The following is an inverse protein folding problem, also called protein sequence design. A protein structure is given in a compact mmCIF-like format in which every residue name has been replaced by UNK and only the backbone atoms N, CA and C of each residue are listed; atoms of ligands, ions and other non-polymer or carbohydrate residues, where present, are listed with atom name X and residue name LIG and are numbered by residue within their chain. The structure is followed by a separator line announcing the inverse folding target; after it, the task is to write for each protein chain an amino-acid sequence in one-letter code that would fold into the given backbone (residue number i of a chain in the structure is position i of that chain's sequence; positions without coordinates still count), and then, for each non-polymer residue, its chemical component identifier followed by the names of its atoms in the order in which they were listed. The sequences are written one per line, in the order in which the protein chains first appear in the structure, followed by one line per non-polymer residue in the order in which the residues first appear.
data_IF_477349679047
#
_entry.id   IF_477349679047
#
_cell.length_a   1.000
_cell.length_b   1.000
_cell.length_c   1.000
_cell.angle_alpha   90.00
_cell.angle_beta   90.00
_cell.angle_gamma   90.00
#
_symmetry.space_group_name_H-M   'P 1'
#
loop_
_entity.id
_entity.type
_entity.pdbx_description
1 polymer ?
#
# COMPACT_ATOMS: atom_id res chain seq x y z
N UNK A 1 -25.26 -12.84 -5.62
CA UNK A 1 -24.39 -13.43 -5.16
C UNK A 1 -23.58 -12.32 -4.21
N UNK A 2 -23.34 -12.90 -2.99
CA UNK A 2 -22.27 -12.10 -1.66
C UNK A 2 -20.94 -12.23 -2.14
N UNK A 3 -20.40 -11.58 -2.60
CA UNK A 3 -18.39 -11.65 -2.56
C UNK A 3 -18.66 -11.19 -1.51
N UNK A 4 -17.35 -11.80 -1.15
CA UNK A 4 -16.65 -11.92 0.27
C UNK A 4 -15.12 -11.40 0.16
N UNK A 5 -15.01 -9.76 0.80
CA UNK A 5 -13.79 -8.98 0.20
C UNK A 5 -12.92 -9.32 1.28
N UNK A 6 -11.88 -9.35 1.44
CA UNK A 6 -10.63 -9.15 2.65
C UNK A 6 -10.40 -8.12 2.12
N UNK A 7 -9.57 -7.24 3.29
CA UNK A 7 -9.21 -6.30 3.74
C UNK A 7 -7.62 -6.58 3.99
N UNK A 8 -6.25 -6.10 3.57
CA UNK A 8 -5.50 -6.47 4.29
C UNK A 8 -4.29 -5.14 4.81
N UNK A 9 -3.77 -4.83 5.62
CA UNK A 9 -2.94 -3.24 5.99
C UNK A 9 -1.74 -3.61 5.05
N UNK A 10 -0.86 -3.05 4.56
CA UNK A 10 0.83 -3.25 4.07
C UNK A 10 1.14 -1.61 4.27
N UNK A 11 2.29 -1.37 4.86
CA UNK A 11 3.45 -0.35 4.77
C UNK A 11 4.87 -0.83 3.41
N UNK A 12 4.41 0.35 2.92
CA UNK A 12 5.19 0.42 1.97
C UNK A 12 6.41 1.71 1.65
N UNK A 13 7.56 1.84 1.05
CA UNK A 13 8.51 2.90 1.49
C UNK A 13 9.05 3.26 0.42
N UNK A 14 9.76 4.32 0.17
CA UNK A 14 9.90 4.90 -0.93
C UNK A 14 11.17 5.91 -0.43
N UNK A 15 12.20 6.38 -1.40
CA UNK A 15 13.24 7.16 -1.26
C UNK A 15 12.93 8.50 -2.35
N UNK A 16 11.72 8.31 -3.31
CA UNK A 16 12.04 9.03 -4.48
C UNK A 16 10.29 9.82 -3.85
N UNK A 17 9.22 9.16 -3.62
CA UNK A 17 8.00 9.70 -3.03
C UNK A 17 7.05 9.27 -2.32
N UNK A 18 5.40 9.52 -2.31
CA UNK A 18 4.45 9.16 -1.85
C UNK A 18 4.01 8.15 -2.76
N UNK A 19 4.25 8.71 -3.92
CA UNK A 19 3.73 7.69 -4.97
C UNK A 19 4.20 6.90 -5.34
N UNK A 20 5.53 6.43 -5.40
CA UNK A 20 6.20 5.41 -5.74
C UNK A 20 6.06 4.67 -4.89
N UNK A 21 5.92 4.68 -3.47
CA UNK A 21 5.90 4.05 -2.48
C UNK A 21 4.63 3.40 -2.75
N UNK A 22 3.50 4.03 -3.11
CA UNK A 22 2.22 3.59 -3.22
C UNK A 22 2.60 2.24 -4.25
N UNK A 23 3.35 2.75 -5.70
CA UNK A 23 2.98 1.73 -6.48
C UNK A 23 3.74 0.54 -6.16
N UNK A 24 5.04 0.80 -5.38
CA UNK A 24 5.78 -0.35 -5.11
C UNK A 24 5.18 -1.10 -4.17
N UNK A 25 4.07 -0.46 -3.40
CA UNK A 25 3.63 -1.58 -2.47
C UNK A 25 2.32 -2.23 -3.22
N UNK A 26 1.57 -1.10 -3.66
CA UNK A 26 0.52 -2.33 -4.45
C UNK A 26 1.06 -3.50 -5.83
N UNK A 27 2.33 -3.28 -6.36
CA UNK A 27 2.90 -4.31 -7.03
C UNK A 27 3.48 -5.65 -6.29
N UNK A 28 4.10 -5.12 -4.77
CA UNK A 28 4.24 -6.25 -3.74
C UNK A 28 3.24 -6.62 -3.37
N UNK A 29 1.74 -6.23 -3.22
CA UNK A 29 0.84 -6.86 -2.74
C UNK A 29 0.25 -7.64 -3.87
N UNK A 30 0.69 -7.41 -5.32
CA UNK A 30 -0.33 -8.31 -6.50
C UNK A 30 0.30 -9.73 -6.32
N UNK A 31 1.28 -9.41 -6.43
CA UNK A 31 2.64 -10.82 -6.20
C UNK A 31 2.00 -12.20 -5.70
N UNK A 32 1.13 -11.58 -4.49
CA UNK A 32 0.74 -12.57 -3.61
C UNK A 32 -0.89 -12.60 -3.04
N UNK A 33 -1.42 -11.44 -3.98
CA UNK A 33 -3.04 -11.28 -3.66
C UNK A 33 -3.37 -11.55 -5.35
N UNK A 34 -4.58 -12.25 -5.84
CA UNK A 34 -5.17 -11.94 -6.68
C UNK A 34 -6.68 -11.47 -6.49
N UNK A 35 -7.15 -10.40 -7.47
CA UNK A 35 -8.19 -10.07 -7.45
C UNK A 35 -8.39 -8.38 -6.49
N UNK A 36 -6.92 -7.87 -6.15
CA UNK A 36 -6.83 -6.50 -5.85
C UNK A 36 -8.15 -5.66 -6.83
N UNK A 37 -8.42 -5.04 -5.92
CA UNK A 37 -9.98 -3.89 -6.09
C UNK A 37 -9.70 -3.03 -6.23
N UNK A 38 -8.94 -2.47 -4.96
CA UNK A 38 -8.79 -0.86 -4.29
C UNK A 38 -7.70 -0.67 -3.55
N UNK A 39 -6.90 0.30 -3.44
CA UNK A 39 -6.11 0.59 -2.44
C UNK A 39 -6.60 1.74 -1.76
N UNK A 40 -6.38 1.83 0.22
CA UNK A 40 -7.24 3.35 0.50
C UNK A 40 -5.76 3.68 1.36
N UNK A 41 -5.36 4.78 1.19
CA UNK A 41 -4.20 5.18 1.74
C UNK A 41 -4.77 5.66 2.99
N UNK A 42 -4.08 4.49 4.46
CA UNK A 42 -4.58 4.78 5.44
C UNK A 42 -3.67 6.27 6.67
N UNK A 43 -2.48 6.38 6.03
CA UNK A 43 -1.64 7.45 6.43
C UNK A 43 -0.10 7.60 5.71
N UNK A 44 0.66 8.37 5.27
CA UNK A 44 1.29 8.74 4.83
C UNK A 44 2.32 9.62 6.07
N UNK A 45 3.91 8.91 6.28
CA UNK A 45 4.61 9.90 7.05
C UNK A 45 5.89 9.45 6.02
N UNK A 46 6.78 10.88 6.67
CA UNK A 46 8.01 10.94 5.69
C UNK A 46 8.97 10.48 7.18
N UNK A 47 10.53 10.08 6.83
CA UNK A 47 11.63 9.19 7.52
C UNK A 47 12.24 11.20 7.34
N UNK A 48 12.54 11.92 8.55
CA UNK A 48 13.56 13.17 8.83
C UNK A 48 14.37 12.18 8.93
N UNK A 49 15.64 13.20 8.26
CA UNK A 49 17.36 12.76 9.36
C UNK A 49 18.02 14.08 8.66
N UNK A 50 18.79 15.09 9.95
CA UNK A 50 19.36 16.44 9.56
C UNK A 50 18.39 17.35 9.42
N UNK A 51 17.03 17.33 9.14
CA UNK A 51 16.61 18.37 8.48
C UNK A 51 15.83 18.03 6.85
N UNK A 52 16.87 16.77 6.62
CA UNK A 52 16.17 16.71 5.07
C UNK A 52 15.33 15.22 5.28
N UNK A 53 14.30 15.16 4.03
CA UNK A 53 13.35 13.88 4.07
C UNK A 53 14.80 12.79 3.58
N UNK A 54 14.76 11.63 3.74
CA UNK A 54 15.06 10.41 3.92
C UNK A 54 13.97 9.45 3.23
N UNK A 55 12.77 9.45 3.35
CA UNK A 55 12.28 8.70 2.96
C UNK A 55 10.63 8.68 3.69
N UNK A 56 9.59 8.21 2.48
CA UNK A 56 8.27 8.59 2.43
C UNK A 56 7.69 7.03 2.54
N UNK A 57 7.27 7.06 3.64
CA UNK A 57 6.32 5.74 4.49
C UNK A 57 4.72 5.86 3.83
N UNK A 58 4.27 5.09 3.20
CA UNK A 58 2.40 5.24 3.13
C UNK A 58 2.30 3.81 3.87
N UNK A 59 0.87 3.88 4.38
CA UNK A 59 0.07 2.90 5.01
C UNK A 59 -0.91 2.72 4.16
N UNK A 60 -1.23 1.25 3.21
CA UNK A 60 -2.24 1.12 2.51
C UNK A 60 -3.36 0.01 3.40
N UNK A 61 -4.68 0.48 2.95
CA UNK A 61 -5.65 -0.87 3.11
C UNK A 61 -5.74 -1.24 1.47
N UNK A 62 -5.50 -2.47 1.00
CA UNK A 62 -5.43 -2.99 0.23
C UNK A 62 -6.47 -4.31 0.37
N UNK A 63 -7.82 -3.97 -0.69
CA UNK A 63 -9.01 -4.96 -0.57
C UNK A 63 -8.87 -5.68 -2.00
N UNK A 64 -9.58 -6.76 -1.75
CA UNK A 64 -9.06 -7.80 -2.42
C UNK A 64 -10.48 -8.48 -2.91
N UNK A 65 -11.21 -9.28 -3.64
CA UNK A 65 -11.88 -10.28 -3.30
C UNK A 65 -11.77 -11.55 -3.41
N UNK A 66 -12.02 -12.46 -2.83
CA UNK A 66 -12.23 -13.51 -2.51
C UNK A 66 -12.95 -14.54 -3.42
N UNK A 67 -12.01 -15.52 -4.44
CA UNK A 67 -12.61 -16.26 -4.97
C UNK A 67 -13.13 -17.72 -4.42
N UNK A 68 -14.12 -18.28 -4.48
CA UNK A 68 -14.94 -19.63 -3.78
C UNK A 68 -13.67 -20.79 -4.08
#
# INVERSE_FOLDING_TARGET
MSSVARVIEISAQSSKSFEDAIDAGLSRAEKTLRNVTSAWVKDQRVDVKKGKITGYQVNLLVTFVLED
#
